data_IF_340224652310
#
_entry.id   IF_340224652310
#
_cell.length_a   1.000
_cell.length_b   1.000
_cell.length_c   1.000
_cell.angle_alpha   90.00
_cell.angle_beta   90.00
_cell.angle_gamma   90.00
#
_symmetry.space_group_name_H-M   'P 1'
#
loop_
_entity.id
_entity.type
_entity.pdbx_description
1 polymer ?
#
# COMPACT_ATOMS: atom_id res chain seq x y z
N UNK A 1 -13.38 -6.26 -1.32
CA UNK A 1 -12.69 -6.21 -0.36
C UNK A 1 -11.40 -5.46 -0.43
N UNK A 2 -10.95 -4.44 0.60
CA UNK A 2 -9.44 -4.14 0.38
C UNK A 2 -8.68 -4.54 1.50
N UNK A 3 -7.36 -4.97 0.74
CA UNK A 3 -6.44 -5.54 1.48
C UNK A 3 -5.31 -4.39 1.43
N UNK A 4 -4.30 -4.23 2.92
CA UNK A 4 -2.73 -3.28 2.72
C UNK A 4 -2.14 -4.28 2.83
N UNK A 5 -1.13 -4.26 2.14
CA UNK A 5 -0.18 -5.13 2.12
C UNK A 5 1.33 -4.19 2.68
N UNK A 6 1.77 -3.93 3.97
CA UNK A 6 2.70 -3.27 4.31
C UNK A 6 4.11 -3.82 4.68
N UNK A 7 5.28 -3.48 4.97
CA UNK A 7 6.67 -3.79 5.42
C UNK A 7 6.73 -3.11 6.37
N UNK A 8 7.23 -4.32 7.90
CA UNK A 8 7.33 -3.44 8.89
C UNK A 8 6.55 -3.51 9.71
N UNK A 9 6.26 -3.31 11.02
CA UNK A 9 5.63 -3.48 11.68
C UNK A 9 5.60 -1.70 12.28
N UNK A 10 4.23 -1.27 12.87
CA UNK A 10 3.61 -0.50 13.00
C UNK A 10 4.43 0.19 14.62
N UNK A 11 4.90 1.61 14.68
CA UNK A 11 5.85 1.26 16.06
C UNK A 11 5.33 2.40 16.59
N UNK A 12 4.62 3.55 15.98
CA UNK A 12 4.57 4.47 16.79
C UNK A 12 3.07 4.17 17.67
N UNK A 13 2.86 4.53 18.77
CA UNK A 13 1.46 4.58 19.07
C UNK A 13 -0.36 5.26 18.68
N UNK A 14 0.55 6.81 18.12
CA UNK A 14 -0.24 7.30 17.57
C UNK A 14 -0.59 7.33 16.15
N UNK A 15 0.21 6.52 15.34
CA UNK A 15 -0.03 5.89 13.91
C UNK A 15 -0.68 4.37 14.16
N UNK A 16 -0.84 3.79 15.28
CA UNK A 16 -1.56 2.76 15.33
C UNK A 16 -3.01 2.79 15.51
N UNK A 17 -2.95 4.04 16.39
CA UNK A 17 -4.36 4.48 16.80
C UNK A 17 -5.12 5.21 15.54
N UNK A 18 -4.46 5.76 14.23
CA UNK A 18 -4.96 6.46 13.46
C UNK A 18 -5.20 5.56 12.23
N UNK A 19 -4.42 4.08 12.31
CA UNK A 19 -5.01 2.94 11.07
C UNK A 19 -5.94 2.33 11.94
N UNK A 20 -6.31 2.57 13.39
CA UNK A 20 -7.63 1.47 13.64
C UNK A 20 -8.76 2.98 13.47
N UNK A 21 -8.18 3.90 13.59
CA UNK A 21 -9.30 4.84 13.65
C UNK A 21 -9.54 4.90 12.03
N UNK A 22 -9.04 4.73 10.92
CA UNK A 22 -9.26 4.71 9.63
C UNK A 22 -10.00 3.40 9.02
N UNK A 23 -9.50 2.43 9.91
CA UNK A 23 -9.87 0.94 9.41
C UNK A 23 -11.74 0.83 9.65
N UNK A 24 -11.53 1.34 11.31
CA UNK A 24 -12.97 1.10 11.86
C UNK A 24 -14.21 2.24 10.90
N UNK A 25 -13.67 3.19 10.58
CA UNK A 25 -14.33 3.69 9.42
C UNK A 25 -14.88 3.17 7.75
N UNK A 26 -13.77 2.26 7.60
CA UNK A 26 -13.64 1.81 6.62
C UNK A 26 -14.69 0.89 6.56
N UNK A 27 -14.65 -0.03 7.36
CA UNK A 27 -15.76 -1.42 7.79
C UNK A 27 -17.17 -1.00 7.06
N UNK A 28 -17.63 -0.28 7.34
CA UNK A 28 -19.29 -0.44 6.83
C UNK A 28 -19.59 -0.14 5.15
N UNK A 29 -18.28 0.05 4.74
CA UNK A 29 -18.55 -0.04 3.21
C UNK A 29 -17.92 -1.21 2.60
N UNK A 30 -16.90 -1.61 3.73
CA UNK A 30 -16.06 -2.81 3.17
C UNK A 30 -15.40 -3.63 3.83
N UNK A 31 -15.15 -4.60 3.55
CA UNK A 31 -14.03 -5.69 4.87
C UNK A 31 -13.05 -4.85 4.57
N UNK A 32 -11.83 -4.84 4.78
CA UNK A 32 -10.83 -4.34 5.18
C UNK A 32 -9.74 -5.28 5.84
N UNK A 33 -8.75 -5.81 5.58
CA UNK A 33 -7.33 -6.85 6.25
C UNK A 33 -6.08 -5.58 5.84
N UNK A 34 -5.53 -5.71 6.82
CA UNK A 34 -3.94 -4.84 7.09
C UNK A 34 -2.89 -6.47 7.24
N UNK A 35 -2.28 -6.14 5.94
CA UNK A 35 -1.30 -7.29 6.61
C UNK A 35 -0.08 -7.30 6.34
N UNK A 36 1.12 -7.00 7.61
CA UNK A 36 2.63 -6.66 7.74
C UNK A 36 3.13 -7.77 7.65
N UNK A 37 3.99 -7.56 6.83
CA UNK A 37 5.02 -8.48 6.37
C UNK A 37 6.64 -8.04 6.97
N UNK A 38 7.45 -8.89 7.67
CA UNK A 38 8.37 -8.52 8.18
C UNK A 38 9.33 -7.88 7.35
N UNK A 39 9.90 -6.79 7.81
CA UNK A 39 10.93 -5.82 7.27
C UNK A 39 12.37 -6.38 7.12
N UNK A 40 13.35 -6.61 6.28
CA UNK A 40 14.76 -6.68 6.31
C UNK A 40 15.63 -6.42 6.37
N UNK A 41 16.19 -6.66 7.27
CA UNK A 41 17.48 -5.38 8.00
C UNK A 41 18.72 -5.26 7.16
N UNK A 42 18.87 -3.83 6.63
CA UNK A 42 20.50 -3.56 6.09
C UNK A 42 21.47 -3.42 6.65
N UNK A 43 22.69 -4.21 5.79
CA UNK A 43 23.74 -4.31 6.47
C UNK A 43 24.04 -2.73 7.14
N UNK A 44 25.01 -2.30 8.15
CA UNK A 44 25.49 -1.41 8.34
C UNK A 44 25.84 -0.25 7.17
N UNK A 45 26.72 -1.04 6.78
CA UNK A 45 27.67 -0.23 5.45
C UNK A 45 26.90 -0.42 3.97
N UNK A 46 25.87 -0.61 3.78
CA UNK A 46 25.47 -1.31 2.90
C UNK A 46 25.46 -0.06 1.92
N UNK A 47 26.09 -1.68 0.66
CA UNK A 47 26.19 -0.66 -0.71
C UNK A 47 24.80 -0.69 -1.21
N UNK A 48 24.49 -0.21 -2.57
CA UNK A 48 23.39 -0.03 -3.44
C UNK A 48 22.87 -1.68 -3.88
N UNK A 49 23.98 -2.78 -3.97
CA UNK A 49 23.33 -3.81 -4.31
C UNK A 49 23.23 -4.65 -2.58
N UNK A 50 23.31 -4.16 -1.46
CA UNK A 50 22.73 -4.76 -0.59
C UNK A 50 21.28 -4.04 -0.40
N UNK A 51 20.73 -2.75 -0.62
CA UNK A 51 20.15 -1.78 -0.43
C UNK A 51 18.68 -2.70 -1.63
N UNK A 52 19.29 -3.09 -2.81
CA UNK A 52 18.31 -4.30 -3.68
C UNK A 52 17.73 -5.89 -3.55
N UNK A 53 18.71 -6.18 -2.58
CA UNK A 53 18.29 -7.25 -2.02
C UNK A 53 17.65 -7.17 -0.75
N UNK A 54 17.82 -6.52 -0.15
CA UNK A 54 16.86 -5.77 0.78
C UNK A 54 15.44 -5.74 -0.04
N UNK A 55 15.27 -5.05 -0.76
CA UNK A 55 13.53 -5.13 -1.77
C UNK A 55 13.70 -6.27 -2.17
N UNK A 56 14.16 -6.72 -2.88
CA UNK A 56 13.78 -8.09 -3.37
C UNK A 56 13.22 -9.07 -1.90
N UNK A 57 13.88 -9.37 -1.24
CA UNK A 57 13.42 -10.11 0.18
C UNK A 57 11.85 -9.67 0.32
N UNK A 58 11.75 -8.49 0.74
CA UNK A 58 10.78 -7.57 1.36
C UNK A 58 9.49 -7.81 -0.03
N UNK A 59 10.58 -7.64 -0.98
CA UNK A 59 9.28 -7.63 -2.38
C UNK A 59 8.45 -8.87 -2.54
N UNK A 60 9.42 -9.62 -1.95
CA UNK A 60 8.80 -11.12 -2.14
C UNK A 60 7.87 -11.60 -0.96
N UNK A 61 8.60 -11.28 0.06
CA UNK A 61 7.16 -11.42 1.59
C UNK A 61 5.95 -11.09 1.12
N UNK A 62 6.03 -9.47 0.78
CA UNK A 62 4.67 -9.03 0.07
C UNK A 62 3.74 -9.92 -1.20
N UNK A 63 4.93 -9.80 -1.88
CA UNK A 63 3.73 -10.76 -3.07
C UNK A 63 3.46 -11.93 -2.78
N UNK A 64 3.84 -12.69 -1.64
CA UNK A 64 3.86 -13.90 -1.14
C UNK A 64 1.88 -13.39 -0.38
N UNK A 65 1.71 -12.17 -0.65
CA UNK A 65 0.14 -12.33 0.27
C UNK A 65 -0.44 -11.38 -0.66
N UNK A 66 -0.29 -11.77 -2.20
CA UNK A 66 -1.22 -10.95 -3.12
C UNK A 66 -1.45 -12.50 -3.94
N UNK A 67 -2.32 -12.77 -4.30
CA UNK A 67 -3.33 -13.36 -5.18
C UNK A 67 -3.67 -13.03 -6.51
N UNK A 68 -3.30 -13.76 -7.49
CA UNK A 68 -3.41 -13.56 -8.77
C UNK A 68 -4.48 -12.71 -9.13
N UNK A 69 -5.47 -13.19 -9.14
CA UNK A 69 -6.51 -12.12 -9.41
C UNK A 69 -7.00 -10.59 -8.59
N UNK A 70 -6.70 -10.67 -7.96
CA UNK A 70 -6.58 -9.06 -7.22
C UNK A 70 -5.92 -8.12 -8.09
N UNK A 71 -6.25 -6.99 -7.69
CA UNK A 71 -6.01 -5.70 -8.51
C UNK A 71 -5.00 -4.92 -7.58
N UNK A 72 -3.73 -4.49 -8.16
CA UNK A 72 -3.02 -4.39 -7.37
C UNK A 72 -2.69 -2.75 -7.09
N UNK A 73 -3.02 -2.28 -6.40
CA UNK A 73 -2.17 -0.71 -6.38
C UNK A 73 -1.32 -0.39 -5.53
N UNK A 74 0.03 -0.18 -6.50
CA UNK A 74 1.42 0.22 -6.19
C UNK A 74 1.73 1.24 -5.47
N UNK A 75 1.95 1.89 -4.58
CA UNK A 75 2.20 2.91 -3.79
C UNK A 75 4.33 3.58 -4.47
N UNK A 76 3.95 4.50 -5.06
CA UNK A 76 4.96 4.47 -5.91
C UNK A 76 5.29 5.46 -6.64
N UNK A 77 6.58 6.56 -6.12
CA UNK A 77 6.95 8.17 -6.21
C UNK A 77 7.24 8.26 -7.54
N UNK A 78 7.19 7.03 -8.52
CA UNK A 78 7.54 7.53 -9.94
C UNK A 78 5.76 7.02 -10.65
N UNK A 79 4.78 6.24 -9.76
CA UNK A 79 3.49 6.49 -10.22
C UNK A 79 2.64 7.43 -11.00
N UNK A 80 1.95 7.47 -11.48
CA UNK A 80 0.73 8.93 -11.57
C UNK A 80 0.37 9.27 -10.38
N UNK A 81 -0.02 10.33 -10.32
CA UNK A 81 -0.65 11.28 -9.44
C UNK A 81 -2.54 11.00 -9.73
N UNK A 82 -3.31 10.86 -8.29
CA UNK A 82 -4.37 10.81 -8.58
C UNK A 82 -5.28 11.01 -7.62
N UNK A 83 -6.27 12.25 -7.40
CA UNK A 83 -6.75 12.75 -6.78
C UNK A 83 -7.84 12.00 -5.98
N UNK A 84 -8.00 12.53 -4.73
CA UNK A 84 -9.48 11.45 -4.30
C UNK A 84 -10.62 11.45 -5.09
N UNK A 85 -10.84 12.26 -5.99
CA UNK A 85 -12.09 11.75 -6.73
C UNK A 85 -11.85 10.99 -7.46
N UNK A 86 -10.64 11.08 -8.05
CA UNK A 86 -10.30 10.01 -9.13
C UNK A 86 -9.51 8.54 -8.84
N UNK A 87 -8.97 8.71 -7.15
CA UNK A 87 -9.59 7.65 -6.42
C UNK A 87 -10.44 6.47 -6.63
N UNK A 88 -11.39 7.60 -6.11
CA UNK A 88 -13.27 7.23 -6.06
C UNK A 88 -13.66 6.30 -7.15
N UNK A 89 -13.28 7.51 -7.81
CA UNK A 89 -13.86 6.60 -9.09
C UNK A 89 -13.19 5.38 -9.70
N UNK A 90 -12.46 4.93 -9.64
CA UNK A 90 -11.56 3.93 -9.74
C UNK A 90 -11.82 2.85 -9.17
N UNK A 91 -11.90 2.80 -7.87
CA UNK A 91 -12.57 2.09 -6.88
C UNK A 91 -14.31 1.36 -7.32
N UNK A 92 -14.61 2.47 -7.40
CA UNK A 92 -16.05 2.36 -7.85
C UNK A 92 -16.27 1.30 -9.01
N UNK A 93 -15.42 2.10 -10.35
CA UNK A 93 -15.32 0.76 -11.34
C UNK A 93 -14.80 0.05 -11.56
N UNK A 94 -13.57 -0.44 -10.76
CA UNK A 94 -13.01 -1.37 -10.16
C UNK A 94 -14.38 -3.04 -9.72
N UNK A 95 -14.83 -2.29 -8.60
CA UNK A 95 -16.10 -2.75 -8.25
C UNK A 95 -17.28 -3.42 -9.11
N UNK A 96 -17.43 -2.44 -10.12
CA UNK A 96 -18.43 -2.63 -11.16
C UNK A 96 -17.93 -3.72 -12.31
N UNK A 97 -16.73 -3.46 -12.92
CA UNK A 97 -16.16 -4.64 -13.89
C UNK A 97 -16.00 -5.73 -13.16
N UNK A 98 -15.92 -6.25 -11.74
CA UNK A 98 -15.19 -7.62 -11.58
C UNK A 98 -14.26 -8.22 -10.73
N UNK A 99 -13.70 -6.99 -10.05
CA UNK A 99 -12.56 -6.73 -9.21
C UNK A 99 -13.23 -7.06 -7.76
N UNK A 100 -13.72 -7.87 -7.18
CA UNK A 100 -14.04 -7.32 -5.64
C UNK A 100 -13.11 -7.78 -4.49
N UNK A 101 -11.56 -7.40 -5.15
CA UNK A 101 -10.17 -7.42 -3.67
C UNK A 101 -9.45 -6.54 -4.62
N UNK A 102 -8.99 -5.45 -3.62
CA UNK A 102 -8.40 -4.30 -4.34
C UNK A 102 -7.30 -4.50 -2.91
N UNK A 103 -6.05 -4.20 -3.87
CA UNK A 103 -4.95 -4.56 -2.60
C UNK A 103 -3.83 -3.44 -2.73
N UNK A 104 -3.56 -2.69 -2.00
CA UNK A 104 -2.87 -1.55 -2.07
C UNK A 104 -1.78 -1.96 -1.01
N UNK A 105 -0.73 -1.58 -2.09
CA UNK A 105 0.49 -2.22 -1.36
C UNK A 105 1.79 -1.00 -0.62
N UNK A 106 2.06 -0.71 0.10
CA UNK A 106 3.30 0.59 0.55
C UNK A 106 4.67 -0.62 0.90
N UNK A 107 5.92 0.02 0.08
CA UNK A 107 7.08 -0.93 0.53
C UNK A 107 7.87 -0.54 1.50
N UNK A 108 8.77 -0.62 1.90
CA UNK A 108 9.60 -0.92 3.07
C UNK A 108 10.49 0.96 2.85
N UNK A 109 11.19 0.84 3.96
CA UNK A 109 11.65 2.31 4.19
C UNK A 109 12.87 2.58 2.76
N UNK A 110 13.53 1.45 1.63
CA UNK A 110 14.13 1.51 0.81
C UNK A 110 13.40 1.72 -0.38
N UNK A 111 12.37 1.22 -0.06
CA UNK A 111 11.54 1.11 -1.64
C UNK A 111 10.84 -0.14 -1.89
N UNK A 112 10.67 0.16 -3.63
CA UNK A 112 9.85 -1.34 -3.82
C UNK A 112 10.52 -2.20 -4.67
N UNK A 113 10.34 -3.51 -4.94
CA UNK A 113 11.61 -4.18 -5.88
C UNK A 113 10.68 -3.87 -7.22
N UNK A 114 11.95 -4.28 -8.09
CA UNK A 114 11.21 -4.42 -9.86
C UNK A 114 9.84 -5.19 -9.77
N UNK A 115 10.24 -6.46 -9.04
CA UNK A 115 8.81 -7.47 -9.45
C UNK A 115 7.48 -6.98 -8.99
N UNK A 116 7.74 -6.32 -7.92
CA UNK A 116 6.28 -5.65 -7.47
C UNK A 116 6.15 -4.39 -8.06
N UNK A 117 6.89 -3.97 -8.97
CA UNK A 117 6.17 -2.92 -10.25
C UNK A 117 5.93 -3.77 -11.52
N UNK A 118 6.26 -4.89 -11.42
CA UNK A 118 5.71 -5.39 -12.61
C UNK A 118 4.59 -6.10 -12.09
N UNK A 119 4.51 -6.50 -11.08
CA UNK A 119 2.68 -7.19 -10.56
C UNK A 119 1.99 -5.91 -10.58
N UNK A 120 2.39 -4.83 -10.39
CA UNK A 120 1.31 -3.68 -9.50
C UNK A 120 0.74 -3.63 -11.22
N UNK A 121 -1.25 -3.45 -10.79
CA UNK A 121 -1.77 -3.00 -12.03
C UNK A 121 -2.06 -1.53 -11.99
N UNK A 122 -2.34 -1.22 -11.12
CA UNK A 122 -1.83 0.65 -10.98
C UNK A 122 -0.13 1.21 -10.16
N UNK A 123 0.37 2.42 -10.55
CA UNK A 123 1.32 2.54 -9.74
C UNK A 123 0.77 4.29 -9.14
N UNK A 124 0.89 4.45 -7.74
CA UNK A 124 0.25 5.41 -7.34
C UNK A 124 0.96 6.36 -6.73
N UNK A 125 1.45 7.51 -7.15
CA UNK A 125 1.75 8.47 -6.31
C UNK A 125 1.00 9.39 -5.41
N UNK A 126 1.25 9.26 -4.35
CA UNK A 126 0.31 10.23 -3.17
C UNK A 126 0.58 11.70 -3.19
N UNK A 127 1.81 12.11 -3.42
CA UNK A 127 2.03 13.68 -3.03
C UNK A 127 3.98 13.16 -4.39
N UNK A 128 4.23 15.06 -4.44
CA UNK A 128 5.26 14.96 -4.97
C UNK A 128 6.27 14.71 -3.72
N UNK A 129 5.49 15.24 -2.57
CA UNK A 129 6.66 15.31 -1.47
C UNK A 129 6.97 13.67 -0.88
N UNK A 130 7.90 12.95 -0.10
CA UNK A 130 7.97 12.22 0.51
C UNK A 130 7.03 11.95 1.55
N UNK A 131 7.37 11.00 2.32
CA UNK A 131 6.50 10.72 3.73
C UNK A 131 7.06 9.88 4.17
N UNK A 132 7.47 9.10 5.22
CA UNK A 132 7.44 8.08 6.14
C UNK A 132 6.80 6.96 5.94
N UNK A 133 7.30 5.67 5.52
CA UNK A 133 6.31 4.45 5.29
C UNK A 133 5.20 4.05 5.95
N UNK A 134 5.70 4.28 7.32
CA UNK A 134 4.50 3.98 8.35
C UNK A 134 3.47 5.09 8.14
N UNK A 135 4.26 6.31 8.16
CA UNK A 135 2.85 7.55 7.91
C UNK A 135 2.00 7.43 6.67
N UNK A 136 2.26 6.61 5.50
CA UNK A 136 1.36 6.39 4.36
C UNK A 136 0.65 5.53 4.99
N UNK A 137 0.79 4.48 5.52
CA UNK A 137 -0.31 3.86 5.67
C UNK A 137 -1.50 4.78 6.50
N UNK A 138 -1.61 5.33 7.01
CA UNK A 138 -2.57 6.21 7.49
C UNK A 138 -2.94 6.92 6.69
N UNK A 139 -1.99 7.76 5.91
CA UNK A 139 -2.51 8.35 4.84
C UNK A 139 -3.26 7.50 3.63
N UNK A 140 -2.97 6.47 3.49
CA UNK A 140 -3.21 5.45 2.06
C UNK A 140 -5.14 4.97 2.70
N UNK A 141 -5.05 4.97 4.26
CA UNK A 141 -6.34 4.07 4.85
C UNK A 141 -7.32 5.69 4.59
N UNK A 142 -6.89 6.83 5.40
CA UNK A 142 -7.66 7.96 4.93
C UNK A 142 -8.29 8.12 3.76
N UNK A 143 -7.45 8.08 2.78
CA UNK A 143 -7.86 8.25 0.81
C UNK A 143 -9.07 7.05 0.92
N UNK A 144 -8.56 5.99 1.16
CA UNK A 144 -9.33 4.92 0.78
C UNK A 144 -11.29 5.09 1.96
N UNK A 145 -11.05 5.06 2.97
CA UNK A 145 -12.27 5.60 3.18
C UNK A 145 -12.85 7.16 2.89
N UNK A 146 -12.20 7.85 2.16
CA UNK A 146 -12.09 9.20 1.89
C UNK A 146 -13.22 8.63 0.44
N UNK A 147 -12.75 7.97 -0.17
CA UNK A 147 -13.29 7.19 -1.74
C UNK A 147 -14.67 7.19 -1.70
N UNK A 148 -14.39 6.03 -0.44
CA UNK A 148 -15.86 5.73 -0.33
C UNK A 148 -17.23 6.43 -0.09
N UNK A 149 -16.59 7.87 0.60
CA UNK A 149 -17.54 8.72 1.38
C UNK A 149 -17.94 10.00 0.12
N UNK A 150 -16.79 10.04 -0.73
CA UNK A 150 -17.28 10.45 -2.26
C UNK A 150 -18.34 9.04 -3.10
N UNK A 151 -18.23 8.43 -2.89
CA UNK A 151 -18.88 7.57 -3.85
C UNK A 151 -20.44 7.74 -3.73
#
# INVERSE_FOLDING_TARGET
>A
MIKLVCCGKMRMKWMKEGVQEYTSRIQPYDKIQIIEVQDEKAPENNSASDDEKVKQIEGQRMLAQIRQEEYVILLDLKGKTCDSVQLSKTIQDLYTYSHNKITFVIGGSLGVSQELIQRANMRWKISDNTFPHQLCRVIVLEQIYRAFRIM
#
